data_IF_140680297820
#
_entry.id   IF_140680297820
#
_cell.length_a   1.000
_cell.length_b   1.000
_cell.length_c   1.000
_cell.angle_alpha   90.00
_cell.angle_beta   90.00
_cell.angle_gamma   90.00
#
_symmetry.space_group_name_H-M   'P 1'
#
loop_
_entity.id
_entity.type
_entity.pdbx_description
1 polymer ?
#
# COMPACT_ATOMS: atom_id res chain seq x y z
N UNK A 1 -13.26 29.05 9.83
CA UNK A 1 -12.51 27.91 9.35
C UNK A 1 -13.14 26.46 8.84
N UNK A 2 -12.61 25.97 8.00
CA UNK A 2 -12.91 24.87 7.00
C UNK A 2 -12.61 23.87 7.87
N UNK A 3 -12.69 22.62 8.14
CA UNK A 3 -12.41 21.22 9.18
C UNK A 3 -12.16 20.18 7.83
N UNK A 4 -11.00 19.54 8.11
CA UNK A 4 -10.74 18.03 7.53
C UNK A 4 -11.60 17.25 7.80
N UNK A 5 -12.44 16.36 6.89
CA UNK A 5 -13.14 15.71 7.52
C UNK A 5 -13.77 14.46 6.90
N UNK A 6 -12.99 14.14 5.69
CA UNK A 6 -12.26 12.81 5.25
C UNK A 6 -10.74 12.19 5.48
N UNK A 7 -10.86 10.86 5.07
CA UNK A 7 -9.50 10.18 5.13
C UNK A 7 -8.22 10.87 4.54
N UNK A 8 -7.29 10.54 4.70
CA UNK A 8 -5.95 10.71 3.40
C UNK A 8 -6.11 9.34 2.56
N UNK A 9 -6.25 10.09 1.40
CA UNK A 9 -6.52 9.05 0.06
C UNK A 9 -4.52 9.17 -0.42
N UNK A 10 -4.59 7.96 -0.91
CA UNK A 10 -2.72 8.07 -1.33
C UNK A 10 -3.34 7.39 -2.42
N UNK A 11 -3.08 7.52 -3.59
CA UNK A 11 -3.46 7.33 -5.13
C UNK A 11 -1.95 6.98 -5.77
N UNK A 12 -2.13 5.21 -6.12
CA UNK A 12 -0.97 5.03 -6.68
C UNK A 12 -1.29 4.51 -8.35
N UNK A 13 -0.61 5.21 -8.97
CA UNK A 13 -0.97 4.74 -10.60
C UNK A 13 -0.27 3.61 -11.24
N UNK A 14 -0.88 2.93 -11.78
CA UNK A 14 -0.21 1.93 -12.52
C UNK A 14 -0.55 1.72 -14.22
N UNK A 15 0.26 1.42 -14.74
CA UNK A 15 -0.01 1.15 -16.45
C UNK A 15 -1.41 -0.02 -16.21
N UNK A 16 -1.80 -0.03 -17.49
CA UNK A 16 -2.98 -0.89 -17.37
C UNK A 16 -2.76 -2.43 -17.43
N UNK A 17 -1.76 -2.59 -17.89
CA UNK A 17 -1.33 -4.13 -17.73
C UNK A 17 -0.10 -4.68 -16.32
N UNK A 18 -0.65 -3.41 -15.61
CA UNK A 18 -0.39 -4.22 -14.06
C UNK A 18 -1.14 -3.81 -13.27
N UNK A 19 -2.04 -3.44 -13.51
CA UNK A 19 -3.52 -3.05 -12.97
C UNK A 19 -3.37 -4.24 -11.60
N UNK A 20 -3.98 -5.32 -12.14
CA UNK A 20 -4.81 -6.52 -11.38
C UNK A 20 -3.49 -7.26 -10.83
N UNK A 21 -2.23 -7.29 -11.54
CA UNK A 21 -0.92 -7.36 -10.03
C UNK A 21 -1.04 -6.44 -9.33
N UNK A 22 -1.18 -5.57 -9.17
CA UNK A 22 -1.19 -4.17 -8.09
C UNK A 22 -2.08 -4.61 -7.02
N UNK A 23 -3.26 -5.01 -7.52
CA UNK A 23 -4.84 -4.47 -6.57
C UNK A 23 -4.41 -5.90 -5.90
N UNK A 24 -3.75 -7.07 -6.72
CA UNK A 24 -4.02 -8.40 -5.85
C UNK A 24 -2.90 -8.22 -4.58
N UNK A 25 -1.66 -7.90 -5.55
CA UNK A 25 -0.69 -7.02 -4.36
C UNK A 25 -1.30 -6.38 -3.13
N UNK A 26 -2.35 -5.60 -3.06
CA UNK A 26 -2.70 -4.44 -1.86
C UNK A 26 -3.65 -5.20 -1.07
N UNK A 27 -4.07 -5.97 -1.88
CA UNK A 27 -5.43 -7.28 -1.29
C UNK A 27 -5.01 -7.68 -0.13
N UNK A 28 -3.66 -8.72 -1.10
CA UNK A 28 -2.94 -9.60 0.34
C UNK A 28 -2.20 -8.93 1.57
N UNK A 29 -1.43 -7.70 0.64
CA UNK A 29 -0.63 -7.03 1.82
C UNK A 29 -1.29 -6.68 3.07
N UNK A 30 -3.00 -5.79 2.45
CA UNK A 30 -3.74 -5.41 3.54
C UNK A 30 -4.98 -6.16 4.22
N UNK A 31 -4.72 -7.62 3.86
CA UNK A 31 -5.65 -8.52 4.07
C UNK A 31 -7.24 -8.31 3.90
N UNK A 32 -7.33 -7.20 2.73
CA UNK A 32 -8.90 -7.20 2.86
C UNK A 32 -9.39 -6.66 1.10
N UNK A 33 -10.24 -7.26 1.09
CA UNK A 33 -10.99 -6.64 -0.10
C UNK A 33 -11.38 -5.01 -0.36
N UNK A 34 -11.04 -4.54 -1.65
CA UNK A 34 -11.25 -3.56 -1.43
C UNK A 34 -13.09 -3.07 -1.60
N UNK A 35 -13.05 -1.72 -0.92
CA UNK A 35 -14.33 -1.71 -0.29
C UNK A 35 -14.73 -0.90 -1.41
N UNK A 36 -14.45 -0.45 -2.61
CA UNK A 36 -14.29 -0.06 -4.03
C UNK A 36 -13.92 -0.02 -4.89
N UNK A 37 -14.53 -0.49 -6.50
CA UNK A 37 -13.51 -0.63 -7.06
C UNK A 37 -14.67 0.37 -8.90
N UNK A 38 -14.03 0.29 -9.78
CA UNK A 38 -14.19 0.70 -10.82
C UNK A 38 -13.64 -0.03 -12.28
N UNK A 39 -14.24 -0.09 -13.02
CA UNK A 39 -14.20 -0.63 -14.54
C UNK A 39 -14.47 -0.28 -15.44
N UNK A 40 -14.57 1.29 -15.34
CA UNK A 40 -14.53 1.50 -17.08
C UNK A 40 -14.16 1.25 -18.33
N UNK A 41 -13.26 0.87 -18.39
CA UNK A 41 -12.41 0.07 -19.75
C UNK A 41 -11.44 0.37 -18.78
N UNK A 42 -9.91 -0.60 -19.82
CA UNK A 42 -8.44 -0.76 -19.35
C UNK A 42 -7.96 0.20 -19.39
N UNK A 43 -8.44 1.73 -19.12
CA UNK A 43 -7.57 2.78 -19.19
C UNK A 43 -8.17 3.52 -18.14
N UNK A 44 -9.11 2.76 -17.68
CA UNK A 44 -9.97 3.68 -16.44
C UNK A 44 -10.49 2.97 -15.78
N UNK A 45 -9.52 2.40 -14.70
CA UNK A 45 -10.19 0.99 -13.81
C UNK A 45 -9.49 1.54 -12.39
N UNK A 46 -10.14 0.43 -10.98
CA UNK A 46 -9.10 0.90 -10.26
C UNK A 46 -10.14 0.30 -8.77
N UNK A 47 -9.15 0.14 -7.93
CA UNK A 47 -9.53 -0.38 -6.49
C UNK A 47 -9.22 0.69 -5.46
N UNK A 48 -9.89 0.86 -4.59
CA UNK A 48 -9.61 1.44 -2.87
C UNK A 48 -9.81 0.80 -1.76
N UNK A 49 -8.96 0.70 -0.85
CA UNK A 49 -8.59 0.04 -0.03
C UNK A 49 -8.24 0.63 1.07
N UNK A 50 -8.97 0.10 2.49
CA UNK A 50 -8.93 1.06 3.35
C UNK A 50 -7.55 0.09 4.22
N UNK A 51 -6.59 1.22 4.60
CA UNK A 51 -4.88 1.08 5.56
C UNK A 51 -5.24 1.85 6.38
N UNK A 52 -5.79 1.29 7.65
CA UNK A 52 -5.50 1.98 9.09
C UNK A 52 -6.69 3.16 9.18
N UNK A 53 -6.41 3.81 8.94
CA UNK A 53 -7.49 5.14 8.82
C UNK A 53 -7.26 5.72 7.99
N UNK A 54 -6.85 5.30 6.69
CA UNK A 54 -6.86 5.83 5.12
C UNK A 54 -6.99 5.14 4.43
N UNK A 55 -7.04 5.50 2.92
CA UNK A 55 -7.69 4.78 1.86
C UNK A 55 -6.33 4.76 0.88
N UNK A 56 -5.81 3.75 0.35
CA UNK A 56 -4.93 3.47 -0.80
C UNK A 56 -5.47 3.16 -1.60
N UNK A 57 -5.63 3.99 -3.14
CA UNK A 57 -6.28 3.88 -4.47
C UNK A 57 -5.11 2.74 -4.96
N UNK A 58 -5.22 2.02 -5.80
CA UNK A 58 -4.31 1.77 -6.85
C UNK A 58 -5.82 1.76 -8.18
N UNK A 59 -5.11 2.47 -9.03
CA UNK A 59 -5.69 2.97 -10.06
C UNK A 59 -4.63 3.20 -11.46
N UNK A 60 -5.94 3.25 -12.86
CA UNK A 60 -5.31 3.23 -14.14
C UNK A 60 -5.91 4.39 -14.43
N UNK A 61 -5.42 5.67 -15.15
CA UNK A 61 -6.01 7.11 -15.61
C UNK A 61 -5.38 6.97 -16.34
N UNK A 62 -5.73 7.11 -18.03
CA UNK A 62 -4.47 7.41 -19.27
C UNK A 62 -4.28 9.29 -19.35
N UNK A 63 -5.24 9.62 -18.71
CA UNK A 63 -5.14 11.15 -18.16
C UNK A 63 -4.36 12.02 -17.06
N UNK A 64 -4.55 11.05 -16.17
CA UNK A 64 -3.97 11.23 -14.76
C UNK A 64 -2.63 10.67 -14.41
N UNK A 65 -1.96 11.68 -14.68
CA UNK A 65 -0.47 10.75 -14.80
C UNK A 65 0.38 10.97 -13.39
N UNK A 66 0.95 10.31 -12.62
CA UNK A 66 1.60 10.18 -11.68
C UNK A 66 3.06 10.18 -12.24
N UNK A 67 3.93 10.83 -11.30
CA UNK A 67 5.36 11.18 -11.37
C UNK A 67 6.68 10.37 -11.12
N UNK A 68 6.40 9.24 -10.57
CA UNK A 68 7.21 8.53 -9.89
C UNK A 68 6.76 7.63 -8.38
N UNK A 69 7.71 6.93 -8.40
CA UNK A 69 7.12 5.81 -7.22
C UNK A 69 7.05 6.64 -5.36
N UNK A 70 6.35 6.23 -5.07
CA UNK A 70 6.34 6.82 -3.70
C UNK A 70 6.47 6.08 -2.21
N UNK A 71 6.63 6.34 -1.24
CA UNK A 71 6.67 5.72 -0.25
C UNK A 71 5.81 5.22 0.73
N UNK A 72 5.19 4.78 1.37
CA UNK A 72 4.26 4.72 2.30
C UNK A 72 4.71 3.93 3.21
N UNK A 73 4.18 4.49 4.50
CA UNK A 73 4.41 4.24 5.95
C UNK A 73 3.48 3.94 6.11
N UNK A 74 2.77 1.94 6.54
CA UNK A 74 1.51 1.71 7.37
C UNK A 74 1.73 1.44 8.50
N UNK A 75 1.69 1.78 10.03
CA UNK A 75 1.72 1.53 10.97
C UNK A 75 0.74 -0.03 11.28
N UNK A 76 1.80 -0.78 11.94
CA UNK A 76 1.15 -2.23 12.14
C UNK A 76 1.30 -1.99 13.85
N UNK A 77 0.35 -3.26 14.84
CA UNK A 77 0.98 -3.05 16.12
C UNK A 77 1.74 -4.17 16.54
N UNK A 78 2.57 -5.05 15.71
CA UNK A 78 3.68 -6.14 15.62
C UNK A 78 4.41 -6.18 14.21
N UNK A 79 5.49 -5.45 14.03
CA UNK A 79 6.59 -5.39 13.25
C UNK A 79 6.81 -7.13 12.62
N UNK A 80 6.59 -7.82 13.76
CA UNK A 80 7.97 -8.93 13.51
C UNK A 80 6.55 -10.34 13.31
N UNK A 81 5.45 -10.01 13.72
CA UNK A 81 4.65 -10.88 13.41
C UNK A 81 3.98 -10.00 11.84
N UNK A 82 3.90 -9.74 11.32
CA UNK A 82 3.27 -8.82 10.51
C UNK A 82 4.56 -9.51 9.30
N UNK A 83 5.76 -9.17 9.53
CA UNK A 83 6.91 -10.11 8.98
C UNK A 83 6.49 -11.07 8.57
N UNK A 84 6.56 -12.23 9.62
CA UNK A 84 6.46 -13.72 9.09
C UNK A 84 4.98 -13.99 8.49
N UNK A 85 4.26 -13.21 8.42
CA UNK A 85 2.43 -13.64 7.77
C UNK A 85 3.10 -13.01 6.51
N UNK A 86 3.88 -12.03 5.92
CA UNK A 86 3.79 -11.35 4.75
C UNK A 86 5.16 -12.17 4.05
N UNK A 87 6.10 -12.84 4.67
CA UNK A 87 6.99 -13.81 4.28
C UNK A 87 6.42 -15.01 3.90
N UNK A 88 5.07 -15.27 4.51
CA UNK A 88 4.51 -16.36 4.06
C UNK A 88 3.49 -16.51 2.82
N UNK A 89 3.47 -14.97 2.47
CA UNK A 89 2.14 -14.47 1.57
C UNK A 89 2.91 -14.51 0.34
N UNK A 90 2.09 -15.19 -0.68
CA UNK A 90 2.20 -15.31 -1.79
C UNK A 90 2.24 -14.13 -2.71
N UNK A 91 3.04 -13.13 -3.62
CA UNK A 91 3.05 -11.97 -4.28
C UNK A 91 3.70 -10.67 -3.41
N UNK A 92 4.12 -11.38 -2.16
CA UNK A 92 4.41 -9.93 -1.50
C UNK A 92 6.28 -10.26 -1.79
N UNK A 93 6.68 -9.10 -2.29
CA UNK A 93 8.39 -9.10 -2.31
C UNK A 93 9.00 -8.29 -1.13
N UNK A 94 9.32 -9.14 -0.16
CA UNK A 94 10.42 -8.43 1.11
C UNK A 94 11.89 -7.67 0.57
N UNK A 95 11.63 -6.53 1.08
CA UNK A 95 12.83 -6.03 0.69
C UNK A 95 14.02 -5.84 2.09
N UNK A 96 13.44 -5.51 3.12
CA UNK A 96 14.51 -5.87 3.91
C UNK A 96 13.51 -6.53 5.15
N UNK A 97 14.34 -7.27 6.27
CA UNK A 97 14.09 -7.45 7.25
C UNK A 97 13.73 -6.60 8.58
N UNK A 98 13.36 -7.13 9.46
CA UNK A 98 12.86 -5.88 11.37
C UNK A 98 14.02 -5.48 11.31
N UNK A 99 14.31 -4.10 11.41
CA UNK A 99 14.96 -3.79 12.31
C UNK A 99 14.77 -2.48 13.02
N UNK A 100 15.66 -2.16 14.18
CA UNK A 100 15.06 -1.69 15.03
C UNK A 100 16.07 -0.14 14.81
N UNK A 101 15.40 1.05 14.63
CA UNK A 101 16.26 2.32 14.57
C UNK A 101 16.55 3.13 15.41
N UNK A 102 17.60 3.84 15.94
CA UNK A 102 18.26 4.74 17.49
C UNK A 102 17.27 5.40 18.00
N UNK A 103 16.19 5.33 17.42
CA UNK A 103 15.02 6.16 17.69
C UNK A 103 13.60 5.65 17.79
N UNK A 104 13.87 4.29 18.45
CA UNK A 104 13.08 3.45 18.63
C UNK A 104 11.74 3.01 17.93
N UNK A 105 11.58 3.35 16.65
CA UNK A 105 10.93 2.90 15.36
C UNK A 105 11.58 1.39 15.03
N UNK A 106 10.71 0.35 14.82
CA UNK A 106 11.04 -0.98 14.39
C UNK A 106 10.43 -1.07 13.26
N UNK A 107 11.16 -1.63 11.95
CA UNK A 107 10.80 -1.40 10.79
C UNK A 107 10.60 -2.79 9.69
N UNK A 108 9.85 -2.92 8.42
CA UNK A 108 10.95 -3.49 7.50
C UNK A 108 9.54 -3.00 6.27
N UNK A 109 10.48 -3.37 5.06
CA UNK A 109 9.87 -2.97 4.23
C UNK A 109 9.47 -3.94 2.74
N UNK A 110 8.37 -3.63 2.28
CA UNK A 110 8.02 -4.50 1.10
C UNK A 110 7.73 -3.45 -0.15
N UNK A 111 7.83 -3.79 -1.36
CA UNK A 111 7.95 -3.18 -2.50
C UNK A 111 6.78 -3.41 -3.36
N UNK A 112 5.82 -3.03 -3.82
CA UNK A 112 4.68 -3.32 -4.83
C UNK A 112 5.22 -3.76 -6.10
N UNK A 113 4.03 -4.28 -7.34
CA UNK A 113 5.17 -4.15 -8.43
C UNK A 113 5.59 -3.07 -9.61
N UNK A 114 5.22 -2.24 -9.00
CA UNK A 114 5.05 -0.48 -9.81
C UNK A 114 6.18 0.19 -8.71
N UNK A 115 6.91 -0.81 -7.99
CA UNK A 115 8.18 -0.37 -7.52
C UNK A 115 8.07 0.98 -6.22
N UNK A 116 6.89 1.02 -6.03
CA UNK A 116 6.63 1.44 -5.17
C UNK A 116 6.77 1.12 -3.19
N UNK A 117 7.61 1.71 -2.82
CA UNK A 117 8.13 0.60 -1.24
C UNK A 117 6.90 1.27 -0.22
N UNK A 118 6.81 0.51 0.75
CA UNK A 118 5.65 0.45 1.86
C UNK A 118 7.00 -0.30 3.39
N UNK A 119 6.74 0.73 4.08
CA UNK A 119 7.54 0.34 5.39
C UNK A 119 6.70 0.33 6.42
N UNK A 120 6.76 -1.17 6.89
CA UNK A 120 5.21 -1.71 7.90
C UNK A 120 6.38 -1.33 9.46
N UNK A 121 5.32 -0.56 10.54
CA UNK A 121 5.90 0.06 11.28
C UNK A 121 5.38 0.03 12.36
N UNK A 122 5.73 0.18 13.89
CA UNK A 122 5.52 0.04 15.05
C UNK A 122 6.63 1.18 16.12
N UNK A 123 5.98 2.15 17.02
CA UNK A 123 6.90 2.51 17.91
C UNK A 123 7.44 1.45 19.24
N UNK A 124 8.30 1.63 19.58
CA UNK A 124 8.52 0.86 20.66
C UNK A 124 8.46 2.01 22.10
N UNK A 125 8.12 2.99 21.78
CA UNK A 125 7.99 4.07 23.36
C UNK A 125 6.29 4.67 23.28
#
# INVERSE_FOLDING_TARGET
MTAFTGDIQIRLYTEEENFSVCRDFYQTLLGQKPYYSWNESAQDCGAKFRAGRGTISVLCQAHDRKTGPVIVNLETEDVDQTYQELTAAEGIRIVSKPVTQSYGTRYFAVEDPCGNRINLYHSNH
#
